data_IF_008042387168
#
_entry.id   IF_008042387168
#
_cell.length_a   1.000
_cell.length_b   1.000
_cell.length_c   1.000
_cell.angle_alpha   90.00
_cell.angle_beta   90.00
_cell.angle_gamma   90.00
#
_symmetry.space_group_name_H-M   'P 1'
#
loop_
_entity.id
_entity.type
_entity.pdbx_description
1 polymer ?
#
# COMPACT_ATOMS: atom_id res chain seq x y z
N UNK A 1 -10.04 -7.95 14.20
CA UNK A 1 -10.89 -6.92 13.25
C UNK A 1 -11.57 -6.33 14.91
N UNK A 2 -12.47 -4.81 15.19
CA UNK A 2 -12.96 -4.90 15.84
C UNK A 2 -14.64 -4.62 15.20
N UNK A 3 -15.54 -5.39 15.24
CA UNK A 3 -16.75 -5.26 14.40
C UNK A 3 -17.53 -4.48 15.33
N UNK A 4 -18.14 -3.42 14.73
CA UNK A 4 -18.71 -2.27 15.68
C UNK A 4 -19.59 -1.72 14.84
N UNK A 5 -21.02 -0.66 15.88
CA UNK A 5 -22.01 -0.21 14.85
C UNK A 5 -21.23 1.15 14.76
N UNK A 6 -22.51 1.93 13.79
CA UNK A 6 -22.51 3.09 13.33
C UNK A 6 -21.91 4.16 13.91
N UNK A 7 -22.57 3.76 15.43
CA UNK A 7 -22.54 4.66 16.49
C UNK A 7 -21.02 4.83 17.03
N UNK A 8 -20.62 3.73 17.20
CA UNK A 8 -19.59 2.91 17.61
C UNK A 8 -17.87 3.57 16.73
N UNK A 9 -18.44 3.41 15.20
CA UNK A 9 -17.70 3.88 14.12
C UNK A 9 -17.14 5.14 13.76
N UNK A 10 -18.52 5.77 14.70
CA UNK A 10 -17.54 7.37 14.58
C UNK A 10 -17.03 7.94 15.67
N UNK A 11 -17.16 7.10 17.26
CA UNK A 11 -16.27 7.42 18.20
C UNK A 11 -16.03 5.69 18.99
N UNK A 12 -14.94 5.59 18.32
CA UNK A 12 -14.91 4.18 18.92
C UNK A 12 -13.94 4.49 20.47
N UNK A 13 -13.46 4.80 21.08
CA UNK A 13 -12.96 5.53 22.12
C UNK A 13 -14.26 5.70 22.83
N UNK A 14 -15.49 5.62 22.82
CA UNK A 14 -16.48 5.72 23.29
C UNK A 14 -17.41 4.16 23.72
N UNK A 15 -16.73 3.26 22.66
CA UNK A 15 -17.10 1.85 23.14
C UNK A 15 -15.93 1.01 23.94
N UNK A 16 -16.50 0.78 25.33
CA UNK A 16 -15.84 -0.10 26.17
C UNK A 16 -15.13 -1.15 25.36
N UNK A 17 -15.91 -1.89 24.53
CA UNK A 17 -15.79 -3.10 24.10
C UNK A 17 -13.89 -2.90 22.83
N UNK A 18 -14.21 -1.84 22.21
CA UNK A 18 -13.12 -1.66 21.33
C UNK A 18 -11.69 -1.57 22.51
N UNK A 19 -11.84 -0.86 22.96
CA UNK A 19 -11.09 -0.42 24.30
C UNK A 19 -10.13 -1.89 25.07
N UNK A 20 -11.42 -2.80 25.51
CA UNK A 20 -10.53 -4.23 25.88
C UNK A 20 -9.60 -4.59 24.76
N UNK A 21 -10.37 -4.84 23.77
CA UNK A 21 -9.87 -5.47 22.55
C UNK A 21 -8.75 -5.13 22.33
N UNK A 22 -8.21 -3.60 22.34
CA UNK A 22 -6.96 -3.18 21.92
C UNK A 22 -6.22 -3.15 23.15
N UNK A 23 -6.45 -3.23 24.35
CA UNK A 23 -5.59 -3.75 25.44
C UNK A 23 -5.48 -5.09 25.48
N UNK A 24 -5.79 -5.97 24.97
CA UNK A 24 -5.40 -7.46 24.63
C UNK A 24 -4.69 -7.60 23.35
N UNK A 25 -4.68 -6.86 22.16
CA UNK A 25 -4.21 -7.13 20.93
C UNK A 25 -2.35 -6.69 21.60
N UNK A 26 -2.41 -5.27 22.11
CA UNK A 26 -1.54 -4.76 22.50
C UNK A 26 -0.37 -6.04 23.17
N UNK A 27 -1.15 -6.48 23.90
CA UNK A 27 0.14 -7.66 24.62
C UNK A 27 0.32 -8.79 23.80
N UNK A 28 -0.62 -8.93 22.16
CA UNK A 28 -0.05 -9.70 21.22
C UNK A 28 0.97 -9.42 20.37
N UNK A 29 1.08 -7.52 20.31
CA UNK A 29 1.54 -6.85 19.13
C UNK A 29 0.92 -6.76 18.07
N UNK A 30 -0.18 -6.95 18.51
CA UNK A 30 -1.42 -7.25 16.71
C UNK A 30 -2.30 -5.83 16.62
N UNK A 31 -2.01 -5.43 15.57
CA UNK A 31 -2.71 -4.31 15.34
C UNK A 31 -4.58 -4.08 15.30
N UNK A 32 -5.12 -3.24 15.65
CA UNK A 32 -6.88 -3.37 15.32
C UNK A 32 -7.42 -2.30 14.73
N UNK A 33 -7.94 -2.86 13.82
CA UNK A 33 -9.06 -2.47 13.11
C UNK A 33 -10.32 -2.49 13.09
N UNK A 34 -11.55 -1.13 13.71
CA UNK A 34 -12.60 -0.67 13.80
C UNK A 34 -12.97 -0.48 12.33
N UNK A 35 -14.09 -1.59 12.16
CA UNK A 35 -15.07 -1.37 11.03
C UNK A 35 -16.94 -1.77 11.35
N UNK A 36 -17.32 -1.22 10.80
CA UNK A 36 -18.97 -1.81 10.61
C UNK A 36 -18.86 -2.72 9.43
N UNK A 37 -19.51 -4.41 9.42
CA UNK A 37 -19.82 -4.81 8.51
C UNK A 37 -20.85 -4.79 7.95
N UNK A 38 -21.53 -4.03 8.82
CA UNK A 38 -22.88 -3.56 8.01
C UNK A 38 -23.11 -2.24 7.17
N UNK A 39 -22.31 -1.19 7.27
CA UNK A 39 -21.81 -0.44 6.58
C UNK A 39 -20.87 -0.56 4.99
N UNK A 40 -20.26 -1.35 5.47
CA UNK A 40 -18.87 -2.17 4.54
C UNK A 40 -19.76 -3.16 3.62
N UNK A 41 -21.22 -3.70 3.83
CA UNK A 41 -22.32 -4.74 3.24
C UNK A 41 -23.06 -3.92 2.36
N UNK A 42 -23.67 -2.64 2.88
CA UNK A 42 -24.14 -1.53 1.99
C UNK A 42 -22.94 -0.90 0.80
N UNK A 43 -22.42 -0.35 1.60
CA UNK A 43 -21.11 0.10 0.69
C UNK A 43 -21.08 -0.95 -0.85
N UNK A 44 -20.75 -2.15 -0.08
CA UNK A 44 -20.76 -2.96 -1.47
C UNK A 44 -21.61 -3.22 -2.31
N UNK A 45 -23.07 -3.16 -2.14
CA UNK A 45 -24.13 -3.23 -3.06
C UNK A 45 -24.37 -1.99 -3.73
N UNK A 46 -23.85 -0.75 -3.28
CA UNK A 46 -24.25 0.56 -3.98
C UNK A 46 -23.25 0.70 -5.16
N UNK A 47 -23.72 1.62 -6.30
CA UNK A 47 -22.65 1.96 -7.01
C UNK A 47 -22.06 3.03 -6.50
N UNK A 48 -20.74 3.07 -7.58
CA UNK A 48 -19.59 3.41 -6.94
C UNK A 48 -19.24 4.96 -6.85
N UNK A 49 -20.77 5.64 -7.95
CA UNK A 49 -21.01 7.10 -7.52
C UNK A 49 -21.60 7.41 -6.43
N UNK A 50 -22.18 6.30 -5.96
CA UNK A 50 -23.20 7.02 -4.49
C UNK A 50 -22.27 7.11 -3.25
N UNK A 51 -21.12 5.92 -3.46
CA UNK A 51 -20.55 5.11 -2.28
C UNK A 51 -19.27 6.68 -1.50
N UNK A 52 -19.14 7.70 -2.55
CA UNK A 52 -18.60 9.01 -1.87
C UNK A 52 -19.59 9.89 -0.89
N UNK A 53 -20.33 9.72 -1.69
CA UNK A 53 -21.70 10.62 -0.69
C UNK A 53 -21.61 9.85 0.66
N UNK A 54 -22.36 8.57 0.95
CA UNK A 54 -22.62 7.83 1.91
C UNK A 54 -21.41 7.74 2.97
N UNK A 55 -20.18 7.92 2.39
CA UNK A 55 -19.00 7.81 3.38
C UNK A 55 -18.82 9.01 3.75
N UNK A 56 -18.91 10.42 3.20
CA UNK A 56 -19.12 11.87 3.41
C UNK A 56 -20.26 11.83 4.74
N UNK A 57 -21.68 11.39 4.42
CA UNK A 57 -22.74 11.88 5.60
C UNK A 57 -22.13 11.44 6.79
N UNK A 58 -21.15 9.95 6.86
CA UNK A 58 -20.91 9.43 7.79
C UNK A 58 -19.39 9.92 8.55
N UNK A 59 -19.19 10.89 8.42
CA UNK A 59 -17.65 11.10 8.42
C UNK A 59 -16.68 10.53 8.12
N UNK A 60 -16.92 9.33 7.51
CA UNK A 60 -15.64 8.66 7.21
C UNK A 60 -15.32 9.31 5.83
N UNK A 61 -13.82 9.07 5.68
CA UNK A 61 -12.99 9.62 4.70
C UNK A 61 -12.58 8.29 3.32
N UNK A 62 -12.61 7.16 3.65
CA UNK A 62 -12.58 5.87 3.21
C UNK A 62 -13.43 4.84 3.71
N UNK A 63 -13.99 3.51 2.49
CA UNK A 63 -14.76 1.89 3.67
C UNK A 63 -13.61 1.43 4.85
N UNK A 64 -13.84 1.18 5.58
CA UNK A 64 -13.26 0.33 6.71
C UNK A 64 -12.54 -1.10 6.12
N UNK A 65 -12.60 -1.39 4.95
CA UNK A 65 -12.38 -2.27 4.35
C UNK A 65 -10.65 -2.28 3.60
N UNK A 66 -10.35 -0.91 3.13
CA UNK A 66 -9.46 -0.65 2.28
C UNK A 66 -8.29 -0.68 4.13
N UNK A 67 -8.66 0.04 5.11
CA UNK A 67 -8.01 -0.13 6.30
C UNK A 67 -7.16 -1.18 7.08
N UNK A 68 -8.57 -2.52 6.57
CA UNK A 68 -8.37 -3.95 6.87
C UNK A 68 -7.30 -4.40 6.04
N UNK A 69 -7.64 -3.99 4.59
CA UNK A 69 -6.66 -4.64 3.65
C UNK A 69 -5.01 -4.12 3.82
N UNK A 70 -5.22 -2.60 4.45
CA UNK A 70 -3.56 -2.37 4.57
C UNK A 70 -2.87 -2.98 5.65
N UNK A 71 -3.78 -2.80 6.74
CA UNK A 71 -3.26 -3.69 8.16
C UNK A 71 -2.93 -5.06 8.06
N UNK A 72 -3.49 -5.96 6.78
CA UNK A 72 -3.36 -6.93 6.81
C UNK A 72 -2.23 -7.22 6.14
N UNK A 73 -2.11 -6.35 5.07
CA UNK A 73 -0.52 -6.35 3.85
C UNK A 73 0.85 -5.96 4.91
N UNK A 74 0.68 -4.92 5.89
CA UNK A 74 1.40 -4.72 6.73
C UNK A 74 1.72 -5.89 7.83
N UNK A 75 0.92 -6.68 8.22
CA UNK A 75 1.06 -7.86 8.67
C UNK A 75 1.88 -8.42 8.40
N UNK A 76 1.53 -9.01 7.50
CA UNK A 76 2.04 -10.12 6.43
C UNK A 76 3.55 -9.52 5.26
N UNK A 77 3.97 -8.49 6.19
CA UNK A 77 5.20 -7.69 5.91
C UNK A 77 5.29 -7.19 3.94
N UNK A 78 4.63 -7.28 3.52
CA UNK A 78 3.89 -6.79 2.09
C UNK A 78 4.39 -5.42 2.31
N UNK A 79 4.96 -5.09 0.85
CA UNK A 79 5.38 -3.70 0.77
C UNK A 79 5.37 -3.53 -1.04
N UNK A 80 5.16 -2.70 -1.70
CA UNK A 80 5.02 -1.98 -3.02
C UNK A 80 5.48 -1.28 -3.53
N UNK A 81 6.32 -1.82 -4.55
CA UNK A 81 6.49 -0.85 -5.47
C UNK A 81 6.13 -0.68 -7.25
N UNK A 82 6.62 0.21 -7.63
CA UNK A 82 5.76 0.87 -8.75
C UNK A 82 6.21 0.56 -9.92
N UNK A 83 6.12 0.51 -11.17
CA UNK A 83 6.20 0.89 -12.60
C UNK A 83 5.75 1.92 -13.32
N UNK A 84 6.22 2.70 -13.47
CA UNK A 84 5.49 3.95 -14.14
C UNK A 84 6.06 4.16 -15.34
N UNK A 85 5.16 4.29 -16.69
CA UNK A 85 5.39 4.68 -17.51
C UNK A 85 3.90 5.15 -18.33
N UNK A 86 4.37 5.52 -19.36
CA UNK A 86 3.23 6.38 -20.16
C UNK A 86 2.16 5.95 -20.41
N UNK A 87 1.98 4.50 -21.51
CA UNK A 87 0.84 3.38 -21.37
C UNK A 87 0.10 2.90 -19.81
N UNK A 88 0.83 2.75 -18.82
CA UNK A 88 0.34 1.42 -17.63
C UNK A 88 1.35 2.38 -16.63
N UNK A 89 0.94 2.24 -15.41
CA UNK A 89 1.10 2.52 -13.93
C UNK A 89 0.84 1.37 -13.31
N UNK A 90 2.21 0.22 -12.52
CA UNK A 90 1.24 -0.54 -12.06
C UNK A 90 2.04 -0.98 -10.83
N UNK A 91 1.49 -1.58 -10.22
CA UNK A 91 1.44 -1.51 -8.29
C UNK A 91 2.12 -3.19 -8.22
N UNK A 92 3.63 -3.25 -8.02
CA UNK A 92 3.96 -4.52 -7.38
C UNK A 92 4.38 -5.18 -6.58
N UNK A 93 3.84 -6.09 -5.52
CA UNK A 93 3.17 -6.63 -4.16
C UNK A 93 4.95 -7.88 -4.18
N UNK A 94 5.39 -6.96 -2.87
CA UNK A 94 6.39 -8.42 -3.09
C UNK A 94 6.70 -8.15 -1.26
N UNK A 95 7.35 -9.14 -0.50
CA UNK A 95 7.90 -8.89 1.02
C UNK A 95 8.68 -7.91 0.87
N UNK A 96 8.77 -7.49 2.74
CA UNK A 96 10.13 -6.22 3.10
C UNK A 96 11.04 -7.31 2.97
N UNK A 97 12.16 -6.74 2.44
CA UNK A 97 13.56 -7.50 2.35
C UNK A 97 14.43 -7.86 0.96
N UNK A 98 12.99 -7.87 0.04
CA UNK A 98 13.27 -8.64 -1.22
C UNK A 98 14.17 -7.74 -2.04
N UNK A 99 15.20 -8.40 -2.73
CA UNK A 99 16.32 -7.53 -3.34
C UNK A 99 16.18 -7.26 -4.82
N UNK A 100 16.11 -5.98 -5.32
CA UNK A 100 16.10 -5.94 -6.65
C UNK A 100 15.83 -6.80 -7.66
N UNK A 101 16.82 -7.41 -8.00
CA UNK A 101 16.33 -8.61 -8.93
C UNK A 101 15.67 -9.68 -8.81
N UNK A 102 15.10 -9.90 -7.06
CA UNK A 102 13.75 -10.69 -7.27
C UNK A 102 13.14 -9.95 -7.30
N UNK A 103 12.66 -8.42 -7.08
CA UNK A 103 11.29 -7.52 -7.79
C UNK A 103 11.36 -7.80 -8.66
N UNK A 104 12.55 -7.46 -9.88
CA UNK A 104 12.73 -7.62 -11.09
C UNK A 104 11.95 -8.77 -11.79
N UNK A 105 11.54 -10.20 -10.89
CA UNK A 105 11.11 -11.69 -11.33
C UNK A 105 9.59 -11.36 -11.16
N UNK A 106 9.15 -10.85 -10.62
CA UNK A 106 7.40 -10.39 -10.04
C UNK A 106 6.85 -10.03 -11.57
N UNK A 107 7.61 -8.93 -12.19
CA UNK A 107 7.52 -8.62 -14.00
C UNK A 107 7.75 -10.00 -14.56
N UNK A 108 8.68 -10.63 -15.20
CA UNK A 108 9.17 -11.56 -15.49
C UNK A 108 10.10 -12.28 -15.47
N UNK A 109 10.42 -13.86 -15.07
CA UNK A 109 10.96 -14.56 -14.66
C UNK A 109 12.64 -14.51 -15.36
N UNK A 110 12.51 -13.92 -16.17
CA UNK A 110 13.92 -13.99 -16.77
C UNK A 110 14.48 -12.92 -16.98
N UNK A 111 14.35 -11.72 -16.02
CA UNK A 111 14.70 -10.61 -15.62
C UNK A 111 15.23 -10.34 -14.12
N UNK A 112 15.43 -12.04 -13.19
CA UNK A 112 16.14 -12.09 -12.38
C UNK A 112 17.81 -12.88 -12.79
N UNK A 113 17.83 -13.65 -13.77
CA UNK A 113 18.53 -13.62 -14.34
C UNK A 113 19.90 -12.89 -15.42
N UNK A 114 18.37 -11.94 -15.83
CA UNK A 114 19.52 -11.08 -16.91
C UNK A 114 19.47 -10.13 -16.19
N UNK A 115 19.36 -9.59 -14.84
CA UNK A 115 19.40 -8.40 -14.42
C UNK A 115 21.02 -7.53 -14.49
N UNK A 116 20.83 -6.25 -14.65
CA UNK A 116 22.04 -5.73 -14.33
C UNK A 116 22.11 -4.57 -13.68
N UNK A 117 20.44 -3.62 -13.60
CA UNK A 117 20.58 -2.75 -12.40
C UNK A 117 18.68 -2.27 -12.42
N UNK A 118 19.14 -1.19 -11.73
CA UNK A 118 17.28 -0.79 -11.05
C UNK A 118 17.74 0.94 -11.03
N UNK A 119 16.88 1.24 -12.25
CA UNK A 119 16.98 3.07 -12.03
C UNK A 119 15.27 2.89 -10.50
N UNK A 120 15.75 4.47 -9.23
CA UNK A 120 15.26 3.35 -8.54
C UNK A 120 14.61 4.85 -8.02
N UNK A 121 13.19 5.51 -7.78
CA UNK A 121 12.92 6.77 -7.05
C UNK A 121 12.27 6.47 -6.40
N UNK A 122 12.51 7.43 -5.27
CA UNK A 122 11.61 7.05 -4.17
C UNK A 122 10.14 7.93 -4.06
N UNK A 123 8.92 7.37 -4.19
CA UNK A 123 7.78 7.65 -4.30
C UNK A 123 7.47 9.14 -3.97
N UNK A 124 7.63 9.71 -3.16
CA UNK A 124 8.06 11.45 -2.66
C UNK A 124 8.55 12.08 -3.75
N UNK A 125 9.53 11.62 -4.02
CA UNK A 125 10.47 12.67 -5.26
C UNK A 125 9.83 12.49 -6.16
N UNK A 126 9.31 11.19 -6.81
CA UNK A 126 8.95 10.81 -8.32
C UNK A 126 7.79 11.99 -8.72
N UNK A 127 6.60 12.22 -7.17
CA UNK A 127 5.60 13.04 -6.98
C UNK A 127 6.13 14.59 -6.95
N UNK A 128 7.10 14.96 -6.52
CA UNK A 128 7.42 16.27 -6.36
C UNK A 128 8.31 16.93 -7.04
N UNK A 129 8.72 16.14 -8.18
CA UNK A 129 9.32 16.38 -9.48
C UNK A 129 8.33 15.91 -10.69
N UNK A 130 7.47 15.52 -10.49
CA UNK A 130 6.27 15.67 -11.71
C UNK A 130 6.77 14.09 -12.57
N UNK A 131 7.05 13.43 -12.15
CA UNK A 131 7.53 12.02 -12.69
C UNK A 131 9.04 12.07 -12.81
N UNK A 132 9.45 11.25 -13.79
CA UNK A 132 10.53 10.21 -13.90
C UNK A 132 11.32 11.57 -14.62
N UNK A 133 11.22 12.26 -15.40
CA UNK A 133 11.68 13.42 -16.25
C UNK A 133 12.46 14.36 -15.48
N UNK A 134 11.53 15.19 -14.55
CA UNK A 134 11.84 15.70 -13.40
C UNK A 134 12.97 15.82 -12.16
N UNK A 135 12.50 14.23 -11.56
CA UNK A 135 13.21 13.47 -10.73
C UNK A 135 14.60 13.05 -10.93
N UNK A 136 15.02 12.59 -12.68
CA UNK A 136 16.37 12.90 -13.01
C UNK A 136 16.70 14.01 -13.21
N UNK A 137 16.01 15.33 -13.98
CA UNK A 137 16.93 16.64 -13.53
C UNK A 137 17.32 17.18 -12.12
N UNK A 138 16.52 16.71 -11.28
CA UNK A 138 16.80 17.15 -9.80
C UNK A 138 17.36 16.07 -9.24
N UNK A 139 18.02 15.32 -9.96
CA UNK A 139 19.30 13.81 -9.53
C UNK A 139 18.86 13.26 -8.23
N UNK A 140 17.45 12.57 -9.14
CA UNK A 140 16.59 11.95 -7.48
C UNK A 140 16.79 10.45 -8.09
N UNK A 141 16.91 10.21 -9.17
CA UNK A 141 17.11 8.67 -9.78
C UNK A 141 18.31 8.41 -9.52
N UNK A 142 18.61 7.10 -8.58
CA UNK A 142 19.44 6.48 -8.22
C UNK A 142 19.75 5.23 -8.72
N UNK A 143 21.04 4.71 -9.09
CA UNK A 143 21.27 3.74 -9.77
C UNK A 143 21.64 2.18 -9.13
N UNK A 144 21.04 1.48 -8.62
CA UNK A 144 20.63 0.41 -7.63
C UNK A 144 21.45 -1.07 -8.43
N UNK A 145 22.33 -1.46 -7.70
CA UNK A 145 22.42 -2.84 -7.85
C UNK A 145 21.85 -3.81 -7.27
N UNK A 146 22.43 -5.48 -7.35
CA UNK A 146 21.94 -6.51 -6.73
C UNK A 146 21.54 -6.43 -5.81
N UNK A 147 22.52 -5.99 -4.83
CA UNK A 147 22.33 -5.51 -3.45
C UNK A 147 20.74 -4.86 -2.93
N UNK A 148 20.50 -4.26 -3.34
CA UNK A 148 19.78 -3.24 -3.44
C UNK A 148 18.34 -3.62 -2.65
N UNK A 149 18.14 -3.43 -1.51
CA UNK A 149 16.84 -4.18 -0.82
C UNK A 149 15.51 -2.83 -1.21
N UNK A 150 14.56 -3.42 -1.87
CA UNK A 150 13.60 -2.65 -2.53
C UNK A 150 12.93 -2.19 -1.50
N UNK A 151 12.23 -0.53 -1.18
CA UNK A 151 11.78 0.39 -0.15
C UNK A 151 10.22 0.04 -0.93
N UNK A 152 9.34 0.28 0.23
CA UNK A 152 7.74 0.66 0.08
C UNK A 152 8.41 1.79 -0.89
N UNK A 153 7.09 2.40 -1.98
CA UNK A 153 6.74 3.22 -3.06
C UNK A 153 8.20 3.46 -3.81
N UNK A 154 8.98 2.82 -3.81
CA UNK A 154 9.78 2.70 -5.28
C UNK A 154 9.26 2.64 -6.27
N UNK A 155 9.63 3.79 -7.02
CA UNK A 155 9.34 3.98 -8.58
C UNK A 155 10.56 3.32 -9.45
N UNK A 156 10.37 2.45 -10.20
CA UNK A 156 11.42 1.29 -10.19
C UNK A 156 11.28 1.10 -11.98
N UNK A 157 12.73 1.48 -12.72
CA UNK A 157 12.58 0.71 -13.78
C UNK A 157 14.00 -0.24 -14.00
N UNK A 158 13.63 -1.34 -14.55
CA UNK A 158 14.80 -2.47 -14.78
C UNK A 158 15.49 -2.76 -15.94
N UNK A 159 17.27 -2.94 -15.63
CA UNK A 159 17.77 -2.95 -16.95
C UNK A 159 18.27 -4.30 -17.15
N UNK A 160 17.80 -5.16 -17.77
CA UNK A 160 18.97 -6.98 -18.32
C UNK A 160 18.78 -6.51 -19.56
N UNK A 161 19.65 -7.73 -19.31
CA UNK A 161 19.81 -8.27 -20.44
C UNK A 161 19.37 -9.37 -20.64
N UNK A 162 18.96 -9.54 -22.26
CA UNK A 162 18.34 -10.83 -23.12
C UNK A 162 19.45 -11.43 -23.48
#
# INVERSE_FOLDING_TARGET
>A
IANVDEASLADPEANPFVGALRARAAKEGAPVVVVSAQIEAELAEMPQEERDGFLKELGLAEPGLHRVIRAAFTLLGQITFFTAGPKEVHAWNIRRGTKAPQAASTIHSDFERGFIRAEVIAYEDFVRYGGEQGAREAGKVRLEGKDYVVQDGDVMHFRFNV
#
